data_IF_488672113711
#
_entry.id   IF_488672113711
#
_cell.length_a   1.000
_cell.length_b   1.000
_cell.length_c   1.000
_cell.angle_alpha   90.00
_cell.angle_beta   90.00
_cell.angle_gamma   90.00
#
_symmetry.space_group_name_H-M   'P 1'
#
loop_
_entity.id
_entity.type
_entity.pdbx_description
1 polymer ?
#
# COMPACT_ATOMS: atom_id res chain seq x y z
N UNK A 1 -7.12 1.42 11.30
CA UNK A 1 -6.93 0.74 10.42
C UNK A 1 -7.57 0.52 8.80
N UNK A 2 -8.97 0.06 8.77
CA UNK A 2 -9.77 -0.14 7.96
C UNK A 2 -10.52 1.52 7.31
N UNK A 3 -10.24 2.31 7.98
CA UNK A 3 -10.64 3.27 7.22
C UNK A 3 -9.55 4.25 6.88
N UNK A 4 -7.89 3.76 7.13
CA UNK A 4 -7.23 4.52 6.43
C UNK A 4 -6.93 3.29 4.96
N UNK A 5 -7.18 2.45 5.50
CA UNK A 5 -7.36 1.02 3.68
C UNK A 5 -8.44 1.72 2.81
N UNK A 6 -9.18 2.23 3.35
CA UNK A 6 -10.22 3.15 2.02
C UNK A 6 -9.67 4.20 1.93
N UNK A 7 -9.27 4.82 2.57
CA UNK A 7 -8.99 6.43 2.29
C UNK A 7 -7.84 6.44 1.10
N UNK A 8 -6.89 5.44 1.52
CA UNK A 8 -5.76 4.74 0.00
C UNK A 8 -5.98 4.16 -1.36
N UNK A 9 -7.16 3.72 -0.78
CA UNK A 9 -8.27 3.41 -2.28
C UNK A 9 -8.95 4.03 -2.82
N UNK A 10 -9.29 5.00 -2.46
CA UNK A 10 -9.90 6.39 -2.66
C UNK A 10 -8.54 6.80 -3.50
N UNK A 11 -7.45 6.88 -2.97
CA UNK A 11 -6.71 8.10 -3.70
C UNK A 11 -5.88 7.38 -4.53
N UNK A 12 -5.47 6.50 -4.80
CA UNK A 12 -5.35 5.08 -5.86
C UNK A 12 -6.26 5.73 -7.01
N UNK A 13 -7.64 5.36 -6.96
CA UNK A 13 -8.49 5.75 -7.91
C UNK A 13 -8.19 7.10 -8.55
N UNK A 14 -8.12 7.89 -7.54
CA UNK A 14 -8.19 9.16 -8.21
C UNK A 14 -7.22 9.52 -8.93
N UNK A 15 -6.13 8.61 -8.79
CA UNK A 15 -5.14 9.48 -9.59
C UNK A 15 -4.74 8.35 -11.12
N UNK A 16 -4.95 8.70 -12.55
CA UNK A 16 -5.06 8.13 -13.16
C UNK A 16 -3.60 7.96 -13.67
N UNK A 17 -2.73 8.67 -13.38
CA UNK A 17 -1.08 8.57 -13.93
C UNK A 17 -0.34 6.99 -13.14
N UNK A 18 -1.32 6.74 -11.70
CA UNK A 18 -0.91 5.71 -10.94
C UNK A 18 -1.64 4.50 -11.95
N UNK A 19 -2.22 4.44 -12.46
CA UNK A 19 -3.27 3.34 -12.85
C UNK A 19 -2.07 2.67 -14.30
N UNK A 20 -1.55 3.37 -14.79
CA UNK A 20 -0.32 2.78 -15.52
C UNK A 20 1.03 2.17 -14.50
N UNK A 21 1.52 2.25 -13.47
CA UNK A 21 1.95 1.87 -12.68
C UNK A 21 1.46 0.68 -11.94
N UNK A 22 -0.05 0.07 -11.92
CA UNK A 22 -0.90 -0.57 -11.18
C UNK A 22 -1.18 -1.38 -13.00
N UNK A 23 -0.78 -1.54 -13.72
CA UNK A 23 -1.05 -1.99 -15.48
C UNK A 23 -0.67 -3.42 -15.08
N UNK A 24 -0.32 -4.59 -14.30
CA UNK A 24 0.16 -5.39 -14.41
C UNK A 24 -0.39 -6.56 -14.65
N UNK A 25 -0.28 -7.65 -15.66
CA UNK A 25 -1.14 -8.16 -15.77
C UNK A 25 -1.51 -9.54 -14.78
N UNK A 26 -0.35 -10.21 -13.88
CA UNK A 26 -0.45 -10.82 -13.20
C UNK A 26 -1.35 -10.56 -11.66
N UNK A 27 -1.36 -9.58 -11.69
CA UNK A 27 -1.92 -8.95 -10.43
C UNK A 27 -1.10 -9.16 -9.41
N UNK A 28 -1.29 -8.06 -8.01
CA UNK A 28 -0.31 -8.44 -7.38
C UNK A 28 -1.47 -7.99 -5.69
N UNK A 29 -1.33 -9.23 -4.86
CA UNK A 29 -1.82 -9.19 -3.45
C UNK A 29 -0.87 -8.55 -2.34
N UNK A 30 -1.37 -7.52 -1.41
CA UNK A 30 -0.63 -7.11 -0.65
C UNK A 30 -1.27 -7.65 1.17
N UNK A 31 -0.74 -8.19 1.42
CA UNK A 31 -1.56 -8.23 2.73
C UNK A 31 -0.61 -7.65 3.75
N UNK A 32 -1.60 -7.21 4.67
CA UNK A 32 -0.91 -6.26 5.68
C UNK A 32 -1.19 -7.21 7.16
N UNK A 33 -0.39 -7.55 7.73
CA UNK A 33 -0.72 -8.30 9.17
C UNK A 33 0.39 -7.51 10.27
N UNK A 34 -0.64 -7.22 11.33
CA UNK A 34 -1.12 -6.61 11.94
C UNK A 34 -1.66 -6.98 13.39
N UNK A 35 -0.36 -7.90 14.18
CA UNK A 35 -0.95 -8.42 15.56
C UNK A 35 -2.82 -8.90 14.83
N UNK A 36 -3.54 -9.04 15.47
CA UNK A 36 -4.95 -9.89 15.81
C UNK A 36 -5.89 -9.16 13.94
N UNK A 37 -5.05 -8.10 13.41
CA UNK A 37 -5.58 -7.75 12.32
C UNK A 37 -5.01 -8.05 10.93
N UNK A 38 -6.15 -8.62 9.85
CA UNK A 38 -5.00 -9.12 8.71
C UNK A 38 -6.02 -8.21 7.50
N UNK A 39 -5.62 -7.34 6.92
CA UNK A 39 -6.41 -6.87 5.70
C UNK A 39 -5.26 -6.92 4.23
N UNK A 40 -6.24 -7.73 3.55
CA UNK A 40 -5.82 -8.30 2.12
C UNK A 40 -6.32 -7.10 1.29
N UNK A 41 -5.45 -6.54 0.21
CA UNK A 41 -5.45 -5.29 -1.28
C UNK A 41 -5.36 -6.30 -2.30
N UNK A 42 -5.84 -6.08 -3.19
CA UNK A 42 -5.26 -6.47 -4.71
C UNK A 42 -5.06 -5.26 -5.33
N UNK A 43 -3.96 -5.51 -6.32
CA UNK A 43 -3.64 -4.48 -7.82
C UNK A 43 -3.76 -4.88 -8.61
N UNK A 44 -4.31 -4.94 -9.26
CA UNK A 44 -4.59 -5.65 -10.81
C UNK A 44 -5.38 -4.43 -12.17
N UNK A 45 -5.24 -4.42 -13.32
CA UNK A 45 -5.38 -3.64 -14.13
C UNK A 45 -5.84 -2.23 -14.02
N UNK A 46 -4.48 -1.68 -13.34
CA UNK A 46 -4.52 -0.41 -12.82
C UNK A 46 -5.84 0.29 -11.56
N UNK A 47 -6.43 -0.77 -11.06
CA UNK A 47 -6.76 -0.83 -9.62
C UNK A 47 -6.56 -1.06 -8.40
N UNK A 48 -6.78 -0.80 -7.22
CA UNK A 48 -6.62 -1.61 -5.85
C UNK A 48 -8.29 -1.59 -5.23
N UNK A 49 -8.25 -2.37 -4.93
CA UNK A 49 -9.43 -3.26 -4.48
C UNK A 49 -9.05 -3.91 -2.85
N UNK A 50 -10.18 -4.16 -1.84
CA UNK A 50 -9.94 -4.98 -0.69
C UNK A 50 -10.37 -6.32 -1.24
N UNK A 51 -9.77 -7.34 -0.68
CA UNK A 51 -10.10 -8.34 -0.68
C UNK A 51 -10.63 -8.93 0.78
N UNK A 52 -11.81 -9.53 0.59
CA UNK A 52 -12.58 -10.53 1.85
C UNK A 52 -12.21 -11.95 1.85
N UNK A 53 -11.95 -12.81 0.79
CA UNK A 53 -11.79 -13.89 0.43
C UNK A 53 -10.73 -14.11 -0.73
N UNK A 54 -9.05 -13.66 -0.02
CA UNK A 54 -7.99 -14.33 -1.04
C UNK A 54 -7.84 -15.86 -1.17
N UNK A 55 -8.30 -15.92 -2.18
CA UNK A 55 -7.71 -17.64 -3.15
C UNK A 55 -6.38 -17.61 -3.04
N UNK A 56 -5.78 -18.99 -2.34
CA UNK A 56 -5.02 -18.98 -1.92
C UNK A 56 -3.35 -18.69 -2.92
N UNK A 57 -3.56 -18.32 -4.19
CA UNK A 57 -2.79 -18.65 -5.20
C UNK A 57 -2.63 -17.05 -5.54
N UNK A 58 -2.26 -16.01 -4.83
CA UNK A 58 -2.38 -14.55 -5.32
C UNK A 58 -1.25 -13.93 -4.14
N UNK A 59 -1.29 -14.48 -3.17
CA UNK A 59 0.13 -14.01 -1.71
C UNK A 59 1.71 -13.82 -2.63
N UNK A 60 2.02 -12.52 -3.23
CA UNK A 60 3.09 -11.67 -3.54
C UNK A 60 4.03 -10.81 -2.44
N UNK A 61 3.05 -10.77 -2.00
CA UNK A 61 3.85 -9.65 -0.63
C UNK A 61 2.48 -9.78 0.78
N UNK A 62 3.68 -9.68 1.88
CA UNK A 62 3.24 -9.67 3.16
C UNK A 62 4.11 -8.38 3.65
N UNK A 63 3.42 -7.56 4.40
CA UNK A 63 3.63 -6.49 5.54
C UNK A 63 3.16 -6.49 6.41
N UNK A 64 4.56 -6.94 7.61
CA UNK A 64 4.46 -6.82 8.91
C UNK A 64 4.31 -5.69 9.36
N UNK A 65 3.65 -5.44 10.78
CA UNK A 65 4.01 -4.29 11.72
C UNK A 65 3.20 -3.80 12.90
N UNK A 66 2.93 -2.89 13.15
CA UNK A 66 2.26 -2.34 14.36
C UNK A 66 1.05 -1.46 13.99
N UNK A 67 0.11 -1.16 13.82
CA UNK A 67 -1.30 -0.63 13.27
C UNK A 67 -0.85 0.73 13.09
N UNK A 68 -0.03 1.43 13.91
CA UNK A 68 0.44 2.60 13.46
C UNK A 68 1.35 3.36 12.72
N UNK A 69 2.36 1.89 12.31
CA UNK A 69 3.03 2.15 11.49
C UNK A 69 2.63 1.94 9.97
N UNK A 70 1.99 0.95 9.90
CA UNK A 70 1.53 0.49 8.89
C UNK A 70 0.24 1.90 8.14
N UNK A 71 -0.18 2.93 9.43
CA UNK A 71 -1.06 3.95 8.77
C UNK A 71 -0.06 5.24 8.37
N UNK A 72 1.03 5.28 9.14
CA UNK A 72 2.06 6.26 8.79
C UNK A 72 2.58 5.76 7.32
N UNK A 73 2.58 4.54 6.90
CA UNK A 73 2.85 3.69 5.87
C UNK A 73 1.61 4.36 5.07
N UNK A 74 0.76 4.07 4.72
CA UNK A 74 -0.72 4.28 4.18
C UNK A 74 -0.78 5.74 4.07
N UNK A 75 -0.79 6.91 4.88
CA UNK A 75 -0.85 8.12 4.65
C UNK A 75 0.23 8.65 3.91
N UNK A 76 1.54 8.12 3.44
CA UNK A 76 2.47 8.09 2.80
C UNK A 76 3.63 9.43 3.51
N UNK A 77 2.94 9.57 5.19
CA UNK A 77 4.20 10.10 6.27
C UNK A 77 5.25 9.55 6.10
N UNK A 78 5.58 8.00 5.95
CA UNK A 78 6.86 7.65 6.14
C UNK A 78 6.89 6.72 4.99
N UNK A 79 8.32 6.80 4.59
CA UNK A 79 8.47 5.88 3.25
C UNK A 79 8.81 4.15 3.92
N UNK A 80 8.55 3.32 2.78
CA UNK A 80 8.40 1.96 3.28
C UNK A 80 9.74 1.56 3.73
N UNK A 81 10.54 1.75 2.83
CA UNK A 81 12.18 1.39 3.00
C UNK A 81 12.91 1.99 4.39
N UNK A 82 12.41 3.25 4.94
CA UNK A 82 12.88 3.73 5.99
C UNK A 82 12.27 3.38 7.03
N UNK A 83 11.02 2.71 7.25
CA UNK A 83 10.26 1.98 7.88
C UNK A 83 10.73 0.33 8.50
N UNK A 84 11.34 -0.13 7.24
CA UNK A 84 11.80 -1.39 7.51
C UNK A 84 13.61 -0.94 7.56
N UNK A 85 14.20 -0.28 7.15
CA UNK A 85 15.43 0.32 8.13
C UNK A 85 15.23 0.16 9.09
N UNK A 86 14.19 0.73 10.07
CA UNK A 86 14.23 1.34 11.21
C UNK A 86 13.63 -0.09 12.05
N UNK A 87 13.71 -0.87 11.46
CA UNK A 87 12.90 -2.63 12.24
C UNK A 87 11.56 -2.19 12.79
N UNK A 88 10.61 -0.81 12.23
CA UNK A 88 9.60 -0.77 12.68
C UNK A 88 8.51 -1.88 11.86
N UNK A 89 8.65 -1.91 10.58
CA UNK A 89 8.18 -2.97 9.39
C UNK A 89 9.07 -3.92 8.55
N UNK A 90 8.58 -5.16 8.45
CA UNK A 90 9.12 -6.52 7.78
C UNK A 90 8.46 -6.04 6.75
N UNK A 91 8.76 -6.90 5.25
CA UNK A 91 8.56 -7.35 4.38
C UNK A 91 8.93 -8.16 2.96
N UNK A 92 7.82 -9.65 3.58
CA UNK A 92 8.16 -10.35 2.46
C UNK A 92 7.60 -10.43 1.48
N UNK A 93 8.53 -9.80 0.23
CA UNK A 93 8.19 -9.74 -1.36
C UNK A 93 9.35 -9.63 -2.00
N UNK A 94 9.37 -9.40 -3.51
CA UNK A 94 10.55 -9.57 -3.88
C UNK A 94 10.95 -8.43 -4.26
N UNK A 95 11.76 -7.68 -4.94
CA UNK A 95 12.55 -6.84 -4.81
C UNK A 95 12.13 -5.55 -5.84
N UNK A 96 11.31 -5.84 -7.06
CA UNK A 96 10.69 -5.57 -7.72
C UNK A 96 9.71 -5.42 -6.79
N UNK A 97 9.04 -6.09 -6.32
CA UNK A 97 7.63 -5.77 -5.69
C UNK A 97 7.94 -4.46 -4.29
N UNK A 98 9.13 -4.87 -3.76
CA UNK A 98 8.93 -3.90 -2.66
C UNK A 98 9.08 -1.97 -3.61
N UNK A 99 10.09 -2.26 -4.76
CA UNK A 99 10.03 -0.95 -5.44
C UNK A 99 8.93 0.10 -5.83
N UNK A 100 7.98 -1.31 -6.39
CA UNK A 100 6.31 -0.98 -6.89
C UNK A 100 5.61 -0.15 -5.85
N UNK A 101 5.93 -0.86 -4.66
CA UNK A 101 5.27 -0.38 -3.39
C UNK A 101 5.58 0.73 -2.92
N UNK A 102 6.91 1.20 -2.53
CA UNK A 102 7.60 2.56 -1.85
C UNK A 102 7.33 3.42 -3.45
N UNK A 103 6.93 2.97 -4.22
CA UNK A 103 6.47 4.35 -5.68
C UNK A 103 5.07 4.30 -5.38
N UNK A 104 4.15 3.50 -5.37
CA UNK A 104 2.82 3.24 -4.78
C UNK A 104 2.63 4.12 -3.50
N UNK A 105 3.14 3.61 -2.68
CA UNK A 105 2.81 4.41 -1.24
C UNK A 105 3.29 5.75 -0.93
N UNK A 106 4.05 6.60 -2.05
CA UNK A 106 5.28 7.38 -1.99
C UNK A 106 3.75 9.01 -2.71
N UNK A 107 3.00 8.27 -4.08
CA UNK A 107 2.74 8.44 -5.05
C UNK A 107 1.13 8.66 -4.30
N UNK A 108 0.64 8.30 -3.35
CA UNK A 108 -0.62 8.20 -2.47
C UNK A 108 -0.78 9.18 -1.44
N UNK A 109 0.54 9.56 -1.37
CA UNK A 109 0.47 10.52 -0.26
C UNK A 109 -0.78 11.35 0.04
N UNK A 110 -1.47 11.52 1.39
CA UNK A 110 -2.23 12.65 1.96
C UNK A 110 -1.98 13.74 2.14
N UNK A 111 -2.26 14.72 1.13
CA UNK A 111 -1.57 15.93 0.67
C UNK A 111 -1.91 17.05 2.13
N UNK A 112 -1.30 16.67 3.14
CA UNK A 112 -1.92 17.85 4.39
C UNK A 112 -1.06 19.56 3.88
N UNK A 113 -0.39 19.47 2.55
CA UNK A 113 -0.47 20.88 2.17
C UNK A 113 -1.39 21.34 1.66
N UNK A 114 -2.33 22.03 2.02
CA UNK A 114 -2.47 23.85 1.47
C UNK A 114 -1.75 23.88 0.39
N UNK A 115 -1.61 24.49 -0.88
CA UNK A 115 -1.06 25.55 -1.54
C UNK A 115 -1.59 26.65 -1.48
N UNK A 116 -0.27 27.13 -0.35
CA UNK A 116 -0.44 29.18 -0.26
C UNK A 116 0.06 28.82 -1.46
N UNK A 117 -0.64 29.26 -2.66
CA UNK A 117 -0.27 30.67 -3.76
C UNK A 117 0.30 31.36 -3.23
N UNK A 118 1.50 31.82 -3.21
CA UNK A 118 1.61 33.45 -2.88
C UNK A 118 1.79 34.26 -4.16
#
# INVERSE_FOLDING_TARGET
MMEMIQIFLIKVKERDHIRSLLNNEDGLMVRFICGHQNIDIFLKNGECTLLHDPSENFTECEIYGEIETVQQLLSGERKLRSLMQKGRLQVKASFRTLLLLEALFYLTKIDTKSYRII
#
